data_IF_338488235212
#
_entry.id   IF_338488235212
#
_cell.length_a   1.000
_cell.length_b   1.000
_cell.length_c   1.000
_cell.angle_alpha   90.00
_cell.angle_beta   90.00
_cell.angle_gamma   90.00
#
_symmetry.space_group_name_H-M   'P 1'
#
loop_
_entity.id
_entity.type
_entity.pdbx_description
1 polymer ?
#
# COMPACT_ATOMS: atom_id res chain seq x y z
N UNK A 1 -5.83 -20.28 -2.75
CA UNK A 1 -4.26 -20.37 -3.09
C UNK A 1 -4.10 -18.85 -3.51
N UNK A 2 -5.43 -18.52 -4.34
CA UNK A 2 -5.30 -17.04 -5.23
C UNK A 2 -4.97 -16.01 -4.29
N UNK A 3 -5.61 -15.54 -2.84
CA UNK A 3 -5.78 -14.67 -2.08
C UNK A 3 -3.74 -14.68 -1.92
N UNK A 4 -3.31 -15.36 -1.07
CA UNK A 4 -1.62 -15.22 -0.85
C UNK A 4 -0.94 -14.55 -2.45
N UNK A 5 -1.09 -15.04 -3.77
CA UNK A 5 -0.84 -14.63 -4.73
C UNK A 5 -0.95 -13.59 -4.94
N UNK A 6 -2.04 -12.95 -4.84
CA UNK A 6 -2.58 -11.83 -4.65
C UNK A 6 -2.05 -10.57 -4.19
N UNK A 7 -1.43 -11.22 -2.76
CA UNK A 7 -0.74 -10.46 -1.97
C UNK A 7 0.64 -10.31 -1.95
N UNK A 8 1.11 -11.57 -3.06
CA UNK A 8 2.51 -11.21 -3.19
C UNK A 8 2.43 -10.07 -4.65
N UNK A 9 1.68 -10.38 -5.11
CA UNK A 9 1.89 -9.40 -6.90
C UNK A 9 1.70 -7.54 -6.09
N UNK A 10 0.94 -7.66 -5.63
CA UNK A 10 0.63 -6.72 -4.71
C UNK A 10 1.96 -5.78 -4.14
N UNK A 11 2.91 -6.75 -3.36
CA UNK A 11 3.84 -5.91 -2.67
C UNK A 11 4.27 -5.85 -3.53
N UNK A 12 5.52 -7.10 -5.02
CA UNK A 12 6.17 -6.67 -6.04
C UNK A 12 5.62 -5.32 -6.36
N UNK A 13 4.11 -4.81 -6.64
CA UNK A 13 3.71 -3.56 -7.20
C UNK A 13 4.01 -2.55 -6.66
N UNK A 14 3.64 -2.57 -5.45
CA UNK A 14 3.96 -1.69 -4.33
C UNK A 14 5.61 -0.85 -4.30
N UNK A 15 6.61 -2.39 -4.21
CA UNK A 15 7.92 -2.21 -4.62
C UNK A 15 8.19 -1.03 -5.97
N UNK A 16 7.36 -1.55 -6.77
CA UNK A 16 8.11 -0.58 -8.60
C UNK A 16 7.62 0.55 -8.18
N UNK A 17 6.15 0.73 -7.30
CA UNK A 17 5.87 2.42 -7.21
C UNK A 17 6.66 3.13 -6.42
N UNK A 18 7.18 2.76 -4.99
CA UNK A 18 8.21 2.85 -4.25
C UNK A 18 9.29 3.54 -5.10
N UNK A 19 9.92 2.80 -5.91
CA UNK A 19 11.42 3.38 -6.81
C UNK A 19 10.97 4.47 -7.45
N UNK A 20 9.90 3.97 -8.52
CA UNK A 20 9.22 5.03 -9.57
C UNK A 20 8.89 7.00 -8.78
N UNK A 21 8.39 6.35 -7.81
CA UNK A 21 7.66 8.01 -6.45
C UNK A 21 8.89 8.50 -6.31
N UNK A 22 10.01 7.63 -5.46
CA UNK A 22 11.15 8.02 -4.67
C UNK A 22 12.16 8.89 -6.25
N UNK A 23 12.28 8.76 -7.40
CA UNK A 23 12.89 9.31 -8.43
C UNK A 23 11.59 10.51 -8.65
N UNK A 24 10.51 10.39 -8.82
CA UNK A 24 9.79 11.63 -8.86
C UNK A 24 10.34 12.85 -7.81
N UNK A 25 10.22 11.87 -5.98
CA UNK A 25 10.43 12.39 -4.94
C UNK A 25 11.84 13.44 -4.64
N UNK A 26 12.77 12.95 -5.82
CA UNK A 26 14.32 13.65 -5.83
C UNK A 26 14.40 14.21 -6.80
N UNK A 27 13.67 15.12 -8.00
CA UNK A 27 13.64 16.13 -8.08
C UNK A 27 12.56 17.12 -8.00
N UNK A 28 12.13 16.70 -6.93
CA UNK A 28 11.21 17.76 -6.30
C UNK A 28 12.08 18.32 -5.14
N UNK A 29 12.41 20.08 -5.42
CA UNK A 29 12.81 20.74 -4.10
C UNK A 29 12.31 20.09 -2.89
N UNK A 30 12.98 20.81 -1.48
CA UNK A 30 12.44 20.35 -0.71
C UNK A 30 11.26 21.01 -0.35
N UNK A 31 9.90 20.38 -0.02
CA UNK A 31 8.57 21.01 -0.05
C UNK A 31 8.13 19.85 0.98
N UNK A 32 6.81 20.48 1.02
CA UNK A 32 5.51 19.97 1.98
C UNK A 32 5.12 18.65 1.32
N UNK A 33 4.80 18.60 -0.38
CA UNK A 33 4.83 17.66 -1.14
C UNK A 33 5.69 16.37 -1.33
N UNK A 34 6.82 16.90 -1.10
CA UNK A 34 8.47 15.95 -0.98
C UNK A 34 7.85 15.19 0.17
N UNK A 35 7.53 15.88 1.41
CA UNK A 35 7.28 14.94 2.85
C UNK A 35 6.30 14.27 2.64
N UNK A 36 5.27 14.75 1.84
CA UNK A 36 3.89 14.28 1.77
C UNK A 36 3.37 12.40 1.03
N UNK A 37 4.54 12.60 -0.37
CA UNK A 37 4.98 11.96 -1.06
C UNK A 37 5.80 10.82 -0.22
N UNK A 38 6.86 11.29 0.15
CA UNK A 38 7.80 9.89 0.95
C UNK A 38 7.00 9.45 2.61
N UNK A 39 5.96 10.25 3.10
CA UNK A 39 5.23 9.65 4.25
C UNK A 39 4.40 8.26 3.94
N UNK A 40 3.79 8.81 2.20
CA UNK A 40 3.18 7.89 1.54
C UNK A 40 3.98 6.71 1.68
N UNK A 41 4.72 7.11 0.67
CA UNK A 41 5.60 5.67 0.20
C UNK A 41 5.75 4.57 1.56
N UNK A 42 6.05 5.05 2.92
CA UNK A 42 5.93 4.47 4.24
C UNK A 42 4.90 3.79 4.43
N UNK A 43 3.82 4.13 4.29
CA UNK A 43 2.38 3.73 4.46
C UNK A 43 1.98 2.37 3.32
N UNK A 44 2.60 2.97 2.07
CA UNK A 44 1.98 1.90 0.91
C UNK A 44 2.81 0.32 1.66
N UNK A 45 4.23 0.54 2.01
CA UNK A 45 5.33 -0.15 2.61
C UNK A 45 4.41 -1.14 3.65
N UNK A 46 4.25 -0.52 4.82
CA UNK A 46 3.11 -0.76 5.89
C UNK A 46 2.52 -1.56 5.58
N UNK A 47 1.26 -1.22 4.69
CA UNK A 47 0.08 -1.75 4.24
C UNK A 47 0.28 -3.13 3.46
N UNK A 48 1.43 -3.00 2.39
CA UNK A 48 1.37 -4.11 1.80
C UNK A 48 2.04 -5.59 2.86
N UNK A 49 2.85 -5.20 3.60
CA UNK A 49 3.09 -5.93 4.69
C UNK A 49 1.84 -6.67 5.80
N UNK A 50 1.45 -5.73 5.84
CA UNK A 50 -0.21 -6.40 6.57
C UNK A 50 -1.03 -7.17 5.49
N UNK A 51 -1.10 -6.66 4.21
CA UNK A 51 -1.84 -7.95 3.55
C UNK A 51 -0.99 -9.12 3.20
N UNK A 52 0.05 -9.04 3.52
CA UNK A 52 1.22 -10.29 3.73
C UNK A 52 1.30 -10.99 4.49
N UNK A 53 0.84 -10.43 5.73
CA UNK A 53 0.32 -11.71 7.22
C UNK A 53 -1.31 -11.85 6.81
N UNK A 54 -1.87 -10.67 6.80
CA UNK A 54 -3.42 -11.03 7.03
C UNK A 54 -3.59 -12.30 5.74
N UNK A 55 -3.06 -12.21 5.00
CA UNK A 55 -3.83 -13.41 3.35
C UNK A 55 -2.92 -14.78 3.88
N UNK A 56 -1.89 -14.78 4.57
CA UNK A 56 -1.28 -16.34 5.21
C UNK A 56 -2.10 -16.95 6.30
N UNK A 57 -3.26 -15.48 7.55
CA UNK A 57 -4.09 -16.86 8.05
C UNK A 57 -4.44 -17.49 7.75
N UNK A 58 -4.93 -18.70 8.10
CA UNK A 58 -5.93 -19.96 7.87
C UNK A 58 -6.90 -20.16 9.06
N UNK A 59 -7.96 -19.88 8.05
CA UNK A 59 -9.39 -19.78 9.15
C UNK A 59 -9.01 -21.29 9.40
N UNK A 60 -9.06 -21.61 10.94
CA UNK A 60 -9.48 -22.87 11.63
C UNK A 60 -11.00 -22.89 12.08
N UNK A 61 -11.53 -24.28 11.73
CA UNK A 61 -12.79 -24.43 12.07
C UNK A 61 -13.14 -25.75 12.79
N UNK A 62 -13.40 -25.46 13.93
CA UNK A 62 -13.55 -26.36 15.45
C UNK A 62 -15.36 -26.45 15.12
N UNK A 63 -15.14 -27.95 15.55
CA UNK A 63 -17.09 -28.75 15.96
C UNK A 63 -16.53 -28.46 17.58
N UNK A 64 -17.53 -27.83 18.60
CA UNK A 64 -17.66 -27.76 19.47
C UNK A 64 -19.33 -28.09 19.94
N UNK A 65 -19.13 -28.88 20.32
CA UNK A 65 -20.33 -29.33 20.99
C UNK A 65 -22.11 -29.38 20.12
N UNK A 66 -21.50 -29.95 18.63
CA UNK A 66 -22.41 -29.44 17.41
C UNK A 66 -22.54 -28.19 16.28
N UNK A 67 -21.82 -27.14 17.74
CA UNK A 67 -21.54 -26.11 16.87
C UNK A 67 -19.99 -25.48 15.98
N UNK A 68 -20.45 -24.90 14.94
CA UNK A 68 -19.40 -24.81 13.67
C UNK A 68 -18.81 -23.51 14.29
N UNK A 69 -17.78 -23.39 14.86
CA UNK A 69 -16.89 -22.57 15.30
C UNK A 69 -15.68 -21.81 14.28
N UNK A 70 -15.74 -20.96 13.24
CA UNK A 70 -15.01 -20.66 12.64
C UNK A 70 -14.11 -19.56 12.92
N UNK A 71 -12.92 -19.91 13.69
CA UNK A 71 -11.95 -19.14 13.75
C UNK A 71 -10.83 -18.42 12.47
N UNK A 72 -10.96 -17.12 11.99
CA UNK A 72 -10.04 -16.69 10.98
C UNK A 72 -10.77 -15.66 10.36
N UNK A 73 -12.57 -15.25 10.94
CA UNK A 73 -13.55 -13.83 10.39
C UNK A 73 -12.46 -12.82 10.71
N UNK A 74 -11.79 -12.34 11.48
CA UNK A 74 -11.00 -11.58 12.00
C UNK A 74 -10.28 -11.16 11.17
N UNK A 75 -9.31 -12.16 10.60
CA UNK A 75 -8.07 -12.39 9.56
C UNK A 75 -8.69 -11.50 8.17
N UNK A 76 -9.60 -12.38 7.74
CA UNK A 76 -10.68 -11.82 6.86
C UNK A 76 -11.11 -10.35 6.84
N UNK A 77 -11.64 -9.53 7.86
CA UNK A 77 -11.91 -8.25 8.55
C UNK A 77 -10.53 -7.09 8.27
N UNK A 78 -9.17 -7.66 8.89
CA UNK A 78 -8.10 -7.37 8.52
C UNK A 78 -7.67 -7.24 7.17
N UNK A 79 -8.01 -8.22 6.99
CA UNK A 79 -7.07 -8.28 5.62
C UNK A 79 -7.84 -7.23 4.56
N UNK A 80 -8.90 -6.63 4.60
CA UNK A 80 -10.08 -6.10 4.00
C UNK A 80 -9.98 -4.47 4.26
N UNK A 81 -9.53 -4.63 5.93
CA UNK A 81 -8.87 -2.94 6.27
C UNK A 81 -7.45 -2.65 5.50
N UNK A 82 -6.95 -3.31 5.36
CA UNK A 82 -5.34 -3.35 4.79
C UNK A 82 -5.32 -2.45 3.62
N UNK A 83 -6.41 -3.54 2.92
CA UNK A 83 -6.72 -3.33 1.40
C UNK A 83 -7.41 -2.08 1.48
N UNK A 84 -8.37 -1.52 2.02
CA UNK A 84 -8.67 -0.15 1.88
C UNK A 84 -7.59 0.95 2.11
N UNK A 85 -6.72 0.47 3.42
CA UNK A 85 -5.87 1.65 3.67
C UNK A 85 -5.01 1.49 2.58
N UNK A 86 -4.22 0.51 1.95
CA UNK A 86 -2.88 0.35 1.17
C UNK A 86 -3.76 1.05 -0.04
N UNK A 87 -5.03 1.53 -0.65
CA UNK A 87 -6.08 1.86 -2.02
C UNK A 87 -5.65 3.34 -1.76
N UNK A 88 -6.15 4.23 -0.34
CA UNK A 88 -6.39 5.43 -0.09
C UNK A 88 -4.72 5.72 -0.17
N UNK A 89 -3.51 5.20 0.53
CA UNK A 89 -2.40 5.75 0.60
C UNK A 89 -1.80 5.24 -1.11
N UNK A 90 -2.44 4.49 -2.11
CA UNK A 90 -1.97 4.81 -3.58
C UNK A 90 -2.94 5.67 -4.26
N UNK A 91 -4.12 6.01 -4.20
CA UNK A 91 -4.08 7.63 -4.53
C UNK A 91 -3.76 8.88 -4.15
N UNK A 92 -3.30 8.99 -2.61
CA UNK A 92 -2.59 9.96 -2.43
C UNK A 92 -1.08 10.43 -3.28
N UNK A 93 -0.44 8.74 -3.16
CA UNK A 93 0.75 8.73 -4.29
C UNK A 93 0.34 9.30 -4.99
N UNK A 94 -0.28 8.62 -5.82
CA UNK A 94 -0.68 9.12 -7.44
C UNK A 94 -0.91 10.93 -7.28
N UNK A 95 -1.88 11.07 -6.91
CA UNK A 95 -1.94 12.46 -6.86
C UNK A 95 -1.15 13.73 -6.27
N UNK A 96 -0.01 13.09 -5.51
CA UNK A 96 1.19 14.16 -5.03
C UNK A 96 1.57 13.92 -5.99
N UNK A 97 2.49 12.65 -6.43
CA UNK A 97 2.89 12.39 -8.10
C UNK A 97 2.90 13.24 -9.22
N UNK A 98 1.73 13.42 -9.49
CA UNK A 98 1.48 14.63 -10.41
C UNK A 98 1.44 15.67 -10.15
N UNK A 99 1.59 15.93 -8.51
CA UNK A 99 1.78 17.72 -8.10
C UNK A 99 3.27 17.96 -8.35
N UNK A 100 4.19 17.04 -7.77
CA UNK A 100 5.53 17.22 -8.04
C UNK A 100 5.85 17.26 -9.58
N UNK A 101 5.53 16.39 -10.22
CA UNK A 101 5.85 15.96 -11.81
C UNK A 101 5.45 17.52 -12.27
N UNK A 102 4.54 18.11 -11.82
CA UNK A 102 3.99 19.28 -12.85
C UNK A 102 3.95 20.96 -12.18
N UNK A 103 4.39 20.78 -10.72
CA UNK A 103 4.78 22.29 -10.19
C UNK A 103 6.47 22.24 -10.22
N UNK A 104 7.25 21.53 -9.91
CA UNK A 104 8.64 21.20 -10.59
C UNK A 104 9.50 20.97 -11.73
N UNK A 105 9.33 19.79 -12.29
CA UNK A 105 9.77 20.05 -13.64
C UNK A 105 9.12 21.44 -14.39
N UNK A 106 8.07 22.08 -14.28
CA UNK A 106 8.40 23.54 -15.23
C UNK A 106 9.66 24.43 -14.52
N UNK A 107 9.57 23.89 -13.54
CA UNK A 107 10.88 25.41 -12.41
C UNK A 107 12.24 25.15 -13.36
N UNK A 108 12.68 24.04 -13.75
CA UNK A 108 13.59 23.56 -14.50
C UNK A 108 13.99 23.25 -16.11
N UNK A 109 13.09 24.26 -16.89
CA UNK A 109 12.82 24.39 -18.15
C UNK A 109 12.83 26.03 -18.08
N UNK A 110 13.44 26.73 -17.17
CA UNK A 110 14.05 27.93 -17.25
C UNK A 110 15.48 28.40 -17.30
N UNK A 111 16.16 28.29 -18.18
CA UNK A 111 17.30 28.58 -18.52
C UNK A 111 17.83 29.14 -19.78
#
# INVERSE_FOLDING_TARGET
MDVINAAKKISEAGTKLDKLTREIADQCPESSTKKDLLAYLQRIALYCHQIQITSKVKADVQNISGELIVSGLDSATSLIQAAKNLMNAVVYTVKYSYVASTKYTRQGTVS
#
